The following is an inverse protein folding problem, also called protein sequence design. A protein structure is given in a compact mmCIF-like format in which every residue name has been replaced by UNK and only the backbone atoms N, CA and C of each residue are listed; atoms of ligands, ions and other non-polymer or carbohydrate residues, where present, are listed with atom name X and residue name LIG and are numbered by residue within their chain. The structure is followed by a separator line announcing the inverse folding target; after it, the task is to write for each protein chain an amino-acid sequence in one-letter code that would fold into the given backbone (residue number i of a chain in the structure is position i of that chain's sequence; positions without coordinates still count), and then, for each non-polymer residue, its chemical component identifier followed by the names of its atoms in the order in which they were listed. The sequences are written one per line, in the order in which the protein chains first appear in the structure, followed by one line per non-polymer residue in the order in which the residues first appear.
data_IF_086477786812
#
_entry.id   IF_086477786812
#
_cell.length_a   1.000
_cell.length_b   1.000
_cell.length_c   1.000
_cell.angle_alpha   90.00
_cell.angle_beta   90.00
_cell.angle_gamma   90.00
#
_symmetry.space_group_name_H-M   'P 1'
#
loop_
_entity.id
_entity.type
_entity.pdbx_description
1 polymer ?
#
# COMPACT_ATOMS: atom_id res chain seq x y z
N UNK A 1 3.61 -32.17 16.33
CA UNK A 1 2.36 -31.25 15.11
C UNK A 1 2.18 -29.33 15.62
N UNK A 2 2.89 -28.79 14.84
CA UNK A 2 2.94 -27.46 14.70
C UNK A 2 2.15 -26.12 14.42
N UNK A 3 1.23 -26.09 15.15
CA UNK A 3 0.36 -25.16 15.48
C UNK A 3 0.82 -23.42 14.23
N UNK A 4 0.87 -23.48 13.16
CA UNK A 4 0.69 -22.09 12.54
C UNK A 4 -0.17 -21.18 13.41
N UNK A 5 0.06 -20.82 14.00
CA UNK A 5 -0.27 -19.27 14.68
C UNK A 5 0.74 -18.42 13.94
N UNK A 6 0.75 -18.16 12.70
CA UNK A 6 1.14 -16.45 12.28
C UNK A 6 0.53 -15.78 12.65
N UNK A 7 0.74 -14.90 13.41
CA UNK A 7 0.12 -13.50 13.78
C UNK A 7 -0.37 -12.61 12.61
N UNK A 8 -1.51 -12.61 12.61
CA UNK A 8 -2.44 -11.22 12.51
C UNK A 8 -2.05 -10.05 12.93
N UNK A 9 -1.18 -9.87 13.64
CA UNK A 9 -0.88 -8.30 13.99
C UNK A 9 -1.25 -7.13 12.80
N UNK A 10 -1.84 -6.56 13.16
CA UNK A 10 -1.71 -5.36 12.44
C UNK A 10 -0.32 -4.63 12.38
N UNK A 11 0.78 -4.51 11.51
CA UNK A 11 1.33 -3.64 11.81
C UNK A 11 1.54 -2.79 12.49
N UNK A 12 1.66 -2.23 13.66
CA UNK A 12 1.58 -1.38 14.96
C UNK A 12 1.91 -0.25 14.50
N UNK A 13 1.14 0.20 13.76
CA UNK A 13 0.97 1.74 12.96
C UNK A 13 1.41 2.79 14.19
N UNK A 14 0.83 2.59 15.17
CA UNK A 14 0.58 3.60 16.49
C UNK A 14 2.66 3.13 16.56
N UNK A 15 2.89 2.09 16.95
CA UNK A 15 4.46 2.00 17.10
C UNK A 15 5.73 2.91 15.98
N UNK A 16 4.67 2.68 14.40
CA UNK A 16 5.69 3.36 13.36
C UNK A 16 5.91 4.66 13.48
N UNK A 17 4.67 5.48 13.43
CA UNK A 17 4.11 6.69 14.01
C UNK A 17 5.30 7.45 15.29
N UNK A 18 4.84 6.65 16.41
CA UNK A 18 5.81 6.87 17.55
C UNK A 18 7.26 7.36 17.66
N UNK A 19 7.52 5.93 16.33
CA UNK A 19 9.39 6.20 15.72
C UNK A 19 9.61 7.61 15.07
N UNK A 20 8.48 8.22 14.27
CA UNK A 20 8.89 8.79 13.38
C UNK A 20 8.63 10.04 14.23
N UNK A 21 8.15 10.48 15.58
CA UNK A 21 7.88 11.39 16.49
C UNK A 21 9.73 11.57 16.89
N UNK A 22 9.74 10.11 18.03
CA UNK A 22 11.02 10.20 18.16
C UNK A 22 12.43 10.60 17.41
N UNK A 23 12.04 10.25 16.14
CA UNK A 23 13.30 10.75 15.01
C UNK A 23 13.41 11.96 14.67
N UNK A 24 12.12 12.98 14.62
CA UNK A 24 11.90 14.30 14.58
C UNK A 24 12.60 14.89 15.82
N UNK A 25 12.13 14.91 16.96
CA UNK A 25 12.22 15.08 18.27
C UNK A 25 14.23 14.79 18.40
N UNK A 26 14.86 13.68 18.16
CA UNK A 26 15.96 13.43 18.56
C UNK A 26 16.86 14.33 17.43
N UNK A 27 16.49 14.41 16.06
CA UNK A 27 17.38 15.43 15.29
C UNK A 27 17.28 17.10 15.63
N UNK A 28 16.20 17.84 16.10
CA UNK A 28 15.75 18.67 17.12
C UNK A 28 17.08 19.14 17.57
N UNK A 29 17.19 17.90 18.96
CA UNK A 29 17.07 18.38 20.46
C UNK A 29 18.94 17.62 20.51
N UNK A 30 19.42 16.53 19.04
CA UNK A 30 20.61 16.35 19.21
C UNK A 30 21.48 16.70 17.93
N UNK A 31 21.19 16.89 16.85
CA UNK A 31 21.74 17.52 15.96
C UNK A 31 21.90 19.06 16.36
N UNK A 32 20.36 19.63 16.63
CA UNK A 32 20.61 20.95 16.56
C UNK A 32 20.36 21.88 17.68
N UNK A 33 20.70 21.16 19.03
CA UNK A 33 21.12 21.54 19.83
C UNK A 33 20.13 22.43 20.47
N UNK A 34 18.57 22.04 20.01
CA UNK A 34 17.44 22.85 20.80
C UNK A 34 17.00 21.98 21.69
N UNK A 35 16.82 23.30 22.89
CA UNK A 35 15.54 22.62 24.13
C UNK A 35 14.63 21.98 23.81
N UNK A 36 13.90 20.84 24.57
CA UNK A 36 13.02 20.25 24.62
C UNK A 36 11.77 21.19 23.95
N UNK A 37 11.37 22.11 24.70
CA UNK A 37 9.76 23.14 24.15
C UNK A 37 9.95 23.53 22.26
N UNK A 38 11.54 23.92 22.55
CA UNK A 38 11.46 24.15 20.46
C UNK A 38 11.62 22.90 20.09
N UNK A 39 12.47 21.88 20.65
CA UNK A 39 12.44 20.98 19.71
C UNK A 39 10.85 20.25 19.40
N UNK A 40 10.15 19.72 20.48
CA UNK A 40 8.57 19.51 20.27
C UNK A 40 7.92 20.61 19.01
N UNK A 41 7.96 21.92 19.20
CA UNK A 41 7.41 22.81 18.66
C UNK A 41 7.86 22.72 16.77
N UNK A 42 9.24 22.50 16.70
CA UNK A 42 9.82 22.27 15.57
C UNK A 42 9.45 21.01 14.82
N UNK A 43 9.41 20.00 15.64
CA UNK A 43 8.65 18.39 15.34
C UNK A 43 7.41 18.86 14.69
N UNK A 44 6.80 20.04 15.38
CA UNK A 44 5.02 19.70 14.82
C UNK A 44 4.25 18.71 15.71
N UNK A 45 4.98 18.76 17.39
CA UNK A 45 4.79 17.30 17.93
C UNK A 45 3.97 18.07 19.18
N UNK A 46 2.25 17.77 19.24
CA UNK A 46 1.84 18.25 20.18
C UNK A 46 2.32 17.77 21.96
N UNK A 47 2.70 18.71 22.66
CA UNK A 47 3.47 18.50 23.75
C UNK A 47 2.68 17.02 24.75
N UNK A 48 1.40 16.82 24.77
CA UNK A 48 0.79 15.81 25.53
C UNK A 48 1.44 14.45 24.90
N UNK A 49 1.75 14.56 23.64
CA UNK A 49 2.58 13.04 22.63
C UNK A 49 3.83 12.79 22.97
N UNK A 50 4.58 13.60 23.64
CA UNK A 50 5.72 13.36 24.55
C UNK A 50 6.19 11.82 24.96
N UNK A 51 4.89 11.65 26.04
CA UNK A 51 5.06 10.30 26.82
C UNK A 51 4.58 9.37 26.03
N UNK A 52 3.83 9.45 24.89
CA UNK A 52 3.85 8.23 24.41
C UNK A 52 4.88 7.59 23.28
N UNK A 53 6.06 8.59 23.06
CA UNK A 53 7.23 8.29 22.24
C UNK A 53 8.30 8.22 23.02
N UNK A 54 8.53 8.80 24.94
CA UNK A 54 9.95 8.60 25.32
C UNK A 54 10.25 7.53 25.61
N UNK A 55 9.84 6.40 25.48
CA UNK A 55 10.37 5.03 25.60
C UNK A 55 11.14 4.45 23.98
N UNK A 56 10.97 5.88 23.22
CA UNK A 56 11.14 5.26 22.13
C UNK A 56 12.94 6.05 21.67
N UNK A 57 12.92 7.19 22.64
CA UNK A 57 14.19 8.04 22.18
C UNK A 57 15.09 7.84 22.09
N UNK A 58 15.75 6.68 22.74
CA UNK A 58 17.17 5.95 22.13
C UNK A 58 17.34 5.07 20.77
N UNK A 59 15.85 5.01 20.29
CA UNK A 59 15.59 4.08 19.02
C UNK A 59 15.82 5.63 18.51
N UNK A 60 14.70 6.68 18.42
CA UNK A 60 15.47 7.88 17.86
C UNK A 60 16.09 8.18 17.29
N UNK A 61 17.09 7.98 18.24
CA UNK A 61 18.62 8.76 18.79
C UNK A 61 19.63 7.77 17.63
N UNK A 62 19.51 6.29 17.58
CA UNK A 62 20.30 5.69 17.01
C UNK A 62 19.79 5.93 15.30
N UNK A 63 18.51 6.02 15.17
CA UNK A 63 17.94 6.42 13.69
C UNK A 63 18.74 7.23 12.78
N UNK A 64 18.82 8.67 14.06
CA UNK A 64 19.50 9.78 13.53
C UNK A 64 20.98 9.79 13.14
N UNK A 65 21.90 9.22 14.18
CA UNK A 65 22.86 9.15 14.02
C UNK A 65 23.11 8.22 12.75
N UNK A 66 22.19 7.31 12.59
CA UNK A 66 22.40 6.28 11.68
C UNK A 66 22.14 7.39 10.00
N UNK A 67 21.33 8.22 9.97
CA UNK A 67 21.00 8.42 8.68
C UNK A 67 22.02 9.40 8.71
N UNK A 68 22.56 10.58 9.44
CA UNK A 68 23.86 11.30 9.26
C UNK A 68 24.94 11.10 8.82
N UNK A 69 25.22 9.60 9.08
CA UNK A 69 26.27 8.74 8.98
C UNK A 69 25.91 8.07 7.51
N UNK A 70 24.76 8.06 7.15
CA UNK A 70 24.77 7.38 5.16
C UNK A 70 24.62 9.04 4.87
N UNK A 71 23.95 9.82 5.14
CA UNK A 71 24.15 10.72 4.29
C UNK A 71 24.38 12.59 5.37
N UNK A 72 25.53 12.60 5.35
CA UNK A 72 26.10 14.03 6.28
C UNK A 72 25.61 14.83 5.90
N UNK A 73 24.70 15.33 4.87
CA UNK A 73 23.78 16.28 4.48
C UNK A 73 22.60 16.95 5.05
N UNK A 74 22.15 15.63 5.35
CA UNK A 74 20.90 15.48 6.49
C UNK A 74 21.44 16.59 7.98
N UNK A 75 22.38 16.32 8.56
CA UNK A 75 23.02 16.90 9.55
C UNK A 75 23.16 18.65 9.08
N UNK A 76 23.16 18.85 8.17
CA UNK A 76 22.99 20.71 7.34
C UNK A 76 21.91 21.26 7.34
N UNK A 77 20.78 20.17 7.66
CA UNK A 77 19.08 20.40 7.56
C UNK A 77 18.82 21.35 8.70
N UNK A 78 17.85 22.17 8.76
CA UNK A 78 17.42 23.19 9.66
C UNK A 78 16.57 22.60 10.76
N UNK A 79 15.52 21.59 10.64
CA UNK A 79 14.84 21.08 11.64
C UNK A 79 14.20 19.62 10.95
N UNK A 80 14.02 18.95 11.68
CA UNK A 80 12.69 17.70 10.98
C UNK A 80 11.60 17.69 11.78
N UNK A 81 10.50 17.51 11.17
CA UNK A 81 9.18 17.74 11.16
C UNK A 81 8.47 16.80 11.22
N UNK A 82 7.67 15.72 12.07
CA UNK A 82 6.92 14.56 12.04
C UNK A 82 5.60 15.05 10.82
N UNK A 83 5.38 14.15 10.06
CA UNK A 83 4.15 14.36 9.03
C UNK A 83 3.66 13.26 8.76
N UNK A 84 3.71 12.15 9.01
CA UNK A 84 3.00 10.93 8.81
C UNK A 84 1.46 10.61 9.28
N UNK A 85 0.77 11.81 10.02
CA UNK A 85 -0.59 11.91 10.47
C UNK A 85 -1.68 13.41 9.59
N UNK A 86 -0.11 13.61 8.48
CA UNK A 86 -0.96 15.03 7.40
C UNK A 86 -2.16 14.12 6.76
N UNK A 87 -2.39 15.37 5.90
CA UNK A 87 -3.11 15.38 4.87
C UNK A 87 -3.34 16.38 3.63
N UNK A 88 -3.24 16.30 2.31
CA UNK A 88 -2.49 16.61 1.42
C UNK A 88 -3.46 16.44 0.09
N UNK A 89 -3.53 17.96 -0.80
CA UNK A 89 -4.43 17.48 -1.88
C UNK A 89 -4.13 16.45 -2.66
N UNK A 90 -4.85 15.50 -3.75
CA UNK A 90 -4.26 14.65 -4.68
C UNK A 90 -4.36 15.23 -6.13
N UNK A 91 -3.87 14.59 -7.08
CA UNK A 91 -3.37 15.48 -8.36
C UNK A 91 -4.91 14.98 -8.73
N UNK A 92 -4.96 15.74 -10.42
CA UNK A 92 -6.51 15.63 -10.78
C UNK A 92 -6.32 14.21 -11.25
N UNK A 93 -5.26 13.48 -11.63
CA UNK A 93 -5.17 11.74 -11.75
C UNK A 93 -5.19 11.39 -11.04
N UNK A 94 -4.89 11.04 -9.90
CA UNK A 94 -5.32 10.32 -8.66
C UNK A 94 -7.17 10.36 -8.71
N UNK A 95 -7.45 12.22 -8.51
CA UNK A 95 -9.22 12.27 -8.12
C UNK A 95 -9.67 12.02 -9.11
N UNK A 96 -9.61 11.51 -10.96
CA UNK A 96 -10.59 10.73 -11.95
C UNK A 96 -10.82 9.09 -11.05
N UNK A 97 -10.02 8.99 -10.59
CA UNK A 97 -10.37 7.54 -10.20
C UNK A 97 -11.06 7.38 -8.59
N UNK A 98 -11.53 8.44 -7.91
CA UNK A 98 -12.31 9.08 -6.95
C UNK A 98 -11.41 9.06 -5.56
N UNK A 99 -10.07 8.99 -5.80
CA UNK A 99 -8.62 8.70 -4.39
C UNK A 99 -8.54 10.11 -4.61
N UNK A 100 -8.72 10.52 -2.90
CA UNK A 100 -8.44 11.74 -2.67
C UNK A 100 -10.14 12.23 -2.15
N UNK A 101 -11.59 11.97 -2.15
CA UNK A 101 -12.28 12.68 -1.96
C UNK A 101 -12.64 11.98 -0.38
N UNK A 102 -12.00 10.71 0.12
CA UNK A 102 -12.06 11.09 1.52
C UNK A 102 -10.71 11.03 2.53
N UNK A 103 -10.72 11.84 3.66
CA UNK A 103 -9.65 11.57 4.27
C UNK A 103 -8.03 10.51 4.22
N UNK A 104 -8.84 9.33 4.29
CA UNK A 104 -8.01 8.25 4.40
C UNK A 104 -7.13 8.23 3.07
N UNK A 105 -7.66 8.52 1.70
CA UNK A 105 -7.11 8.56 0.90
C UNK A 105 -6.18 9.88 0.57
N UNK A 106 -5.95 10.77 1.18
CA UNK A 106 -5.41 11.90 0.89
C UNK A 106 -4.03 11.65 2.14
N UNK A 107 -3.69 10.37 2.97
CA UNK A 107 -2.85 10.31 3.23
C UNK A 107 -1.46 10.22 2.88
N UNK A 108 -0.34 11.06 3.08
CA UNK A 108 1.01 10.88 2.42
C UNK A 108 1.54 10.12 2.72
N UNK A 109 2.66 10.11 1.51
CA UNK A 109 3.57 8.90 1.80
C UNK A 109 5.00 9.07 2.63
N UNK A 110 5.33 11.07 2.91
CA UNK A 110 5.99 11.32 3.75
C UNK A 110 5.32 10.78 4.97
N UNK A 111 6.70 10.31 5.32
CA UNK A 111 6.21 10.31 7.43
C UNK A 111 6.73 11.24 8.18
N UNK A 112 7.70 12.02 7.43
CA UNK A 112 8.57 13.08 8.35
C UNK A 112 9.45 13.59 7.35
N UNK A 113 9.38 14.98 7.59
CA UNK A 113 10.70 15.97 6.71
C UNK A 113 11.86 15.98 7.30
N UNK A 114 12.68 16.21 6.71
CA UNK A 114 13.94 17.25 7.25
C UNK A 114 14.51 18.01 6.43
N UNK A 115 14.33 19.23 6.74
CA UNK A 115 14.72 20.33 5.65
C UNK A 115 14.18 19.88 4.44
N UNK A 116 14.92 19.52 3.27
CA UNK A 116 14.36 19.30 2.01
C UNK A 116 14.01 18.16 1.44
N UNK A 117 14.45 17.04 2.35
CA UNK A 117 14.20 15.23 2.43
C UNK A 117 12.90 15.05 2.98
N UNK A 118 11.86 14.51 1.60
CA UNK A 118 10.90 13.85 2.23
C UNK A 118 11.26 12.28 2.43
N UNK A 119 10.97 12.08 3.66
CA UNK A 119 11.30 10.85 4.00
C UNK A 119 9.94 9.64 4.33
N UNK A 120 10.17 8.95 3.76
CA UNK A 120 9.01 7.43 4.32
C UNK A 120 10.09 6.50 5.34
N UNK A 121 9.30 6.57 6.66
CA UNK A 121 10.00 5.23 7.44
C UNK A 121 9.70 4.28 7.25
N UNK A 122 10.86 3.50 7.22
CA UNK A 122 10.31 1.57 7.31
C UNK A 122 11.00 0.62 8.37
N UNK A 123 10.45 0.26 8.97
CA UNK A 123 10.70 -0.27 10.46
C UNK A 123 10.58 -1.86 10.73
N UNK A 124 11.47 -2.59 10.63
CA UNK A 124 10.94 -4.10 10.29
C UNK A 124 9.96 -4.54 8.98
N UNK A 125 8.93 -5.39 9.40
CA UNK A 125 7.80 -5.58 8.45
C UNK A 125 7.02 -4.53 7.82
N UNK A 126 7.43 -4.18 6.53
CA UNK A 126 6.92 -2.30 6.33
C UNK A 126 5.71 -3.02 5.78
N UNK A 127 4.73 -2.09 5.33
CA UNK A 127 3.46 -2.05 4.22
C UNK A 127 3.79 -0.84 3.54
N UNK A 128 3.80 -1.15 2.62
CA UNK A 128 4.11 0.06 1.61
C UNK A 128 2.72 0.77 0.67
N UNK A 129 1.25 -0.12 0.55
CA UNK A 129 0.18 0.51 0.44
C UNK A 129 -0.91 -0.69 1.22
N UNK A 130 -2.22 0.33 0.90
CA UNK A 130 -2.96 -0.87 1.53
C UNK A 130 -4.70 -0.06 0.82
N UNK A 131 -4.34 0.05 -0.88
CA UNK A 131 -5.84 0.89 -1.14
C UNK A 131 -6.79 0.02 -0.99
N UNK A 132 -8.21 0.68 -0.39
CA UNK A 132 -9.59 0.49 -0.89
C UNK A 132 -9.65 0.39 -2.64
N UNK A 133 -10.98 0.48 -3.04
CA UNK A 133 -10.99 0.74 -4.47
C UNK A 133 -10.51 1.46 -5.34
N UNK A 134 -10.41 2.71 -4.47
CA UNK A 134 -10.15 4.27 -5.16
C UNK A 134 -8.74 4.13 -5.79
N UNK A 135 -8.36 3.78 -4.40
CA UNK A 135 -6.35 4.18 -4.25
C UNK A 135 -5.99 2.81 -5.14
N UNK A 136 -6.34 1.54 -4.83
CA UNK A 136 -5.97 0.43 -6.05
C UNK A 136 -6.37 1.17 -7.47
N UNK A 137 -7.25 1.38 -7.49
CA UNK A 137 -7.15 1.54 -9.24
C UNK A 137 -6.48 3.08 -9.61
N UNK A 138 -6.21 4.30 -8.85
CA UNK A 138 -5.24 5.05 -9.23
C UNK A 138 -4.16 4.49 -9.37
N UNK A 139 -2.98 3.74 -8.09
CA UNK A 139 -2.44 3.28 -8.21
C UNK A 139 -1.73 2.12 -9.55
N UNK A 140 -3.00 1.29 -9.89
CA UNK A 140 -3.02 0.62 -10.43
C UNK A 140 -2.79 1.29 -12.14
N UNK A 141 -3.76 2.52 -12.28
CA UNK A 141 -3.52 3.10 -13.49
C UNK A 141 -2.64 4.43 -13.95
N UNK A 142 -1.47 4.33 -12.71
CA UNK A 142 -0.59 5.00 -12.63
C UNK A 142 0.59 4.13 -13.00
N UNK A 143 0.42 2.73 -12.85
CA UNK A 143 1.43 2.38 -13.41
C UNK A 143 1.34 1.55 -15.21
N UNK A 144 0.15 1.49 -15.19
CA UNK A 144 -0.88 1.28 -16.91
C UNK A 144 -0.01 2.47 -17.54
N UNK A 145 -0.22 4.19 -17.15
CA UNK A 145 0.56 4.87 -18.06
C UNK A 145 1.97 4.76 -18.12
N UNK A 146 2.65 4.17 -17.44
CA UNK A 146 4.16 4.18 -17.52
C UNK A 146 4.98 2.99 -18.12
N UNK A 147 3.54 1.75 -18.77
CA UNK A 147 4.03 0.53 -19.29
C UNK A 147 3.18 0.87 -20.52
N UNK A 148 3.84 0.74 -21.67
CA UNK A 148 3.14 0.99 -23.17
C UNK A 148 2.79 -0.74 -23.59
N UNK A 149 1.56 -0.88 -24.01
CA UNK A 149 1.11 -2.03 -24.92
C UNK A 149 0.14 -3.18 -24.11
N UNK A 150 0.28 -2.78 -22.46
CA UNK A 150 -0.86 -3.20 -21.43
C UNK A 150 -1.95 -2.58 -21.56
N UNK A 151 -2.55 -1.70 -21.75
CA UNK A 151 -3.87 -1.23 -21.88
C UNK A 151 -4.50 -1.81 -22.55
N UNK A 152 -5.58 -2.29 -22.08
CA UNK A 152 -7.01 -2.90 -22.80
C UNK A 152 -6.18 -4.26 -22.58
N UNK A 153 -5.53 -5.04 -22.73
CA UNK A 153 -5.07 -6.63 -22.57
C UNK A 153 -6.28 -7.58 -21.47
N UNK A 154 -7.12 -8.55 -21.80
CA UNK A 154 -7.63 -9.15 -21.22
C UNK A 154 -7.45 -9.26 -19.59
N UNK A 155 -5.97 -9.24 -19.31
CA UNK A 155 -5.05 -9.81 -18.14
C UNK A 155 -5.53 -8.08 -17.09
N UNK A 156 -5.57 -6.84 -17.73
CA UNK A 156 -5.89 -6.01 -17.24
C UNK A 156 -7.16 -5.06 -17.15
N UNK A 157 -7.99 -5.89 -17.45
CA UNK A 157 -9.23 -5.69 -17.69
C UNK A 157 -9.88 -6.74 -16.39
N UNK A 158 -9.47 -8.19 -16.59
CA UNK A 158 -9.57 -9.02 -15.73
C UNK A 158 -9.21 -8.46 -13.95
N UNK A 159 -8.31 -7.76 -13.87
CA UNK A 159 -7.90 -7.24 -12.49
C UNK A 159 -8.55 -5.95 -12.26
N UNK A 160 -8.76 -4.91 -13.16
CA UNK A 160 -9.53 -3.94 -12.57
C UNK A 160 -10.87 -4.44 -12.61
N UNK A 161 -11.70 -5.53 -13.10
CA UNK A 161 -13.30 -6.11 -12.65
C UNK A 161 -13.28 -6.51 -11.09
N UNK A 162 -12.03 -7.32 -10.88
CA UNK A 162 -11.69 -7.26 -9.26
C UNK A 162 -11.40 -6.63 -8.42
N UNK A 163 -10.52 -5.56 -9.11
CA UNK A 163 -11.02 -3.99 -7.61
C UNK A 163 -11.98 -3.86 -8.10
N UNK A 164 -12.91 -3.77 -9.17
CA UNK A 164 -14.35 -3.01 -8.65
C UNK A 164 -15.15 -3.70 -7.94
N UNK A 165 -14.97 -4.95 -7.82
CA UNK A 165 -15.96 -5.95 -6.83
C UNK A 165 -15.41 -5.65 -5.42
N UNK A 166 -14.17 -4.85 -4.99
CA UNK A 166 -14.21 -4.69 -3.87
C UNK A 166 -15.25 -4.10 -2.81
N UNK A 167 -15.63 -4.73 -1.48
CA UNK A 167 -16.54 -4.40 -0.97
C UNK A 167 -16.37 -3.89 0.43
N UNK A 168 -17.00 -3.73 1.50
CA UNK A 168 -16.73 -3.33 2.74
C UNK A 168 -18.37 -3.56 3.21
N UNK A 169 -18.10 -4.21 4.64
CA UNK A 169 -20.10 -4.06 5.40
C UNK A 169 -19.68 -3.69 6.95
N UNK A 170 -20.29 -4.55 7.59
CA UNK A 170 -20.19 -4.66 8.80
C UNK A 170 -20.52 -6.70 8.82
N UNK A 171 -20.27 -7.06 9.81
CA UNK A 171 -20.24 -8.44 10.29
C UNK A 171 -20.00 -8.55 11.74
N UNK A 172 -20.43 -10.10 12.24
CA UNK A 172 -20.38 -10.39 13.87
C UNK A 172 -19.64 -11.33 13.41
N UNK A 173 -18.26 -11.38 14.33
CA UNK A 173 -17.06 -11.79 14.54
C UNK A 173 -15.91 -11.69 13.66
N UNK A 174 -14.83 -12.24 13.80
CA UNK A 174 -13.79 -12.41 13.06
C UNK A 174 -14.08 -12.34 11.83
N UNK A 175 -13.02 -11.73 10.83
CA UNK A 175 -13.56 -12.06 9.03
C UNK A 175 -13.11 -13.15 9.14
N UNK A 176 -11.81 -13.90 9.71
CA UNK A 176 -11.08 -15.26 9.83
C UNK A 176 -12.28 -16.86 10.76
N UNK A 177 -12.90 -15.99 11.52
CA UNK A 177 -13.96 -17.29 11.77
C UNK A 177 -15.21 -17.29 10.59
N UNK A 178 -15.88 -15.89 10.33
CA UNK A 178 -16.85 -15.72 9.56
C UNK A 178 -16.35 -16.64 8.32
N UNK A 179 -15.13 -16.51 7.67
CA UNK A 179 -14.75 -17.14 6.43
C UNK A 179 -14.62 -18.70 6.71
N UNK A 180 -14.27 -18.99 8.03
CA UNK A 180 -14.49 -20.42 7.66
C UNK A 180 -15.45 -20.69 8.34
N UNK A 181 -16.87 -20.17 8.72
CA UNK A 181 -17.84 -20.86 9.42
C UNK A 181 -19.13 -20.46 8.51
N UNK A 182 -18.33 -19.72 6.79
CA UNK A 182 -19.52 -18.96 6.02
C UNK A 182 -20.45 -18.29 6.94
N UNK A 183 -20.65 -17.46 7.49
CA UNK A 183 -21.67 -17.13 8.65
C UNK A 183 -22.26 -15.52 7.69
N UNK A 184 -21.75 -15.16 6.71
CA UNK A 184 -21.76 -13.87 6.20
C UNK A 184 -21.00 -14.02 4.93
N UNK A 185 -21.98 -13.89 3.63
CA UNK A 185 -21.78 -14.28 2.41
C UNK A 185 -21.08 -13.01 1.92
N UNK A 186 -21.04 -11.97 2.09
CA UNK A 186 -20.31 -10.36 1.69
C UNK A 186 -18.87 -10.56 2.02
N UNK A 187 -19.00 -11.26 3.20
CA UNK A 187 -17.08 -11.30 3.89
C UNK A 187 -16.95 -12.95 2.85
N UNK A 188 -17.39 -13.87 2.98
CA UNK A 188 -16.90 -14.61 1.92
C UNK A 188 -16.95 -14.56 0.70
N UNK A 189 -17.67 -13.41 -0.38
CA UNK A 189 -17.60 -13.42 -1.83
C UNK A 189 -16.33 -12.54 -1.84
N UNK A 190 -15.79 -11.24 -0.53
CA UNK A 190 -15.23 -10.35 -0.77
C UNK A 190 -13.60 -11.06 -0.71
N UNK A 191 -13.11 -12.49 -0.23
CA UNK A 191 -12.49 -13.29 0.34
C UNK A 191 -11.85 -13.98 -0.70
N UNK A 192 -13.06 -14.58 -1.52
CA UNK A 192 -13.24 -15.13 -2.97
C UNK A 192 -12.54 -13.97 -3.78
N UNK A 193 -13.01 -12.71 -4.22
CA UNK A 193 -12.33 -11.91 -4.70
C UNK A 193 -11.34 -11.65 -4.64
N UNK A 194 -10.58 -11.55 -3.23
CA UNK A 194 -9.04 -11.41 -3.37
C UNK A 194 -8.04 -12.11 -3.53
N UNK A 195 -8.31 -13.43 -3.36
CA UNK A 195 -7.70 -14.28 -3.70
C UNK A 195 -7.78 -14.71 -5.28
N UNK A 196 -8.85 -14.69 -5.77
CA UNK A 196 -8.91 -14.03 -7.47
C UNK A 196 -7.97 -13.08 -7.67
N UNK A 197 -8.18 -12.05 -7.23
CA UNK A 197 -7.30 -10.91 -7.99
C UNK A 197 -5.54 -10.92 -7.42
N UNK A 198 -5.58 -11.51 -6.03
CA UNK A 198 -4.22 -11.93 -5.58
C UNK A 198 -3.25 -12.81 -7.13
N UNK A 199 -4.28 -14.06 -7.14
CA UNK A 199 -3.66 -14.74 -8.34
C UNK A 199 -3.00 -14.08 -9.74
N UNK A 200 -4.39 -13.22 -10.29
CA UNK A 200 -4.43 -12.97 -11.64
C UNK A 200 -3.58 -11.61 -11.80
N UNK A 201 -3.46 -11.09 -10.85
CA UNK A 201 -2.19 -9.59 -10.14
C UNK A 201 -0.69 -10.52 -10.86
N UNK A 202 -0.82 -11.42 -10.09
CA UNK A 202 0.74 -11.92 -9.15
C UNK A 202 1.22 -12.60 -10.61
N UNK A 203 0.51 -13.27 -11.48
CA UNK A 203 0.56 -13.49 -13.09
C UNK A 203 1.29 -12.48 -13.51
N UNK A 204 0.55 -11.36 -13.55
CA UNK A 204 0.30 -9.51 -14.14
C UNK A 204 1.90 -9.23 -13.96
N UNK A 205 2.38 -9.03 -12.46
CA UNK A 205 3.51 -8.68 -11.76
C UNK A 205 5.05 -9.52 -12.38
N UNK A 206 4.31 -11.20 -12.32
CA UNK A 206 5.73 -11.78 -13.38
C UNK A 206 5.59 -11.46 -14.64
N UNK A 207 4.53 -11.43 -15.95
CA UNK A 207 4.92 -11.25 -17.10
C UNK A 207 5.45 -10.05 -17.14
N UNK A 208 5.31 -8.52 -16.33
CA UNK A 208 5.10 -7.20 -16.35
C UNK A 208 5.99 -6.81 -15.74
N UNK A 209 7.72 -7.38 -15.76
CA UNK A 209 8.36 -6.73 -14.65
C UNK A 209 8.47 -4.80 -14.87
N UNK A 210 7.86 -4.31 -15.65
CA UNK A 210 8.08 -2.86 -15.75
C UNK A 210 6.67 -2.15 -14.85
N UNK A 211 5.57 -2.96 -14.99
CA UNK A 211 4.06 -2.41 -14.63
C UNK A 211 4.56 -3.01 -13.13
N UNK A 212 5.08 -4.42 -12.93
CA UNK A 212 5.04 -4.09 -11.12
C UNK A 212 6.21 -3.13 -10.45
N UNK A 213 6.88 -2.74 -11.33
CA UNK A 213 8.18 -1.67 -10.97
C UNK A 213 7.88 -0.75 -10.98
N UNK A 214 6.41 -0.09 -11.63
CA UNK A 214 5.61 1.07 -11.88
C UNK A 214 5.10 1.58 -10.56
N UNK A 215 4.31 0.29 -10.81
CA UNK A 215 3.37 -0.20 -9.36
C UNK A 215 4.18 0.16 -8.09
N UNK A 216 4.74 -0.75 -7.87
CA UNK A 216 5.82 -0.32 -6.41
C UNK A 216 5.88 0.88 -6.25
N UNK A 217 6.64 1.95 -7.34
CA UNK A 217 7.62 2.84 -6.78
C UNK A 217 6.34 3.81 -6.95
N UNK A 218 5.32 3.61 -7.48
CA UNK A 218 3.86 4.62 -7.07
C UNK A 218 3.47 4.31 -5.57
N UNK A 219 3.18 3.04 -5.61
CA UNK A 219 2.98 2.72 -3.81
C UNK A 219 3.59 3.36 -2.86
N UNK A 220 5.45 3.44 -3.32
CA UNK A 220 6.22 3.93 -2.11
C UNK A 220 6.01 5.38 -2.46
N UNK A 221 6.44 5.86 -3.63
CA UNK A 221 6.44 7.69 -4.05
C UNK A 221 4.96 8.36 -3.66
N UNK A 222 4.27 8.02 -4.20
CA UNK A 222 3.14 8.69 -4.65
C UNK A 222 3.18 9.65 -5.39
N UNK A 223 4.18 9.86 -6.22
CA UNK A 223 4.26 10.71 -7.53
C UNK A 223 3.65 11.07 -7.97
N UNK A 224 2.74 10.52 -8.58
CA UNK A 224 1.24 10.58 -9.20
C UNK A 224 0.17 10.94 -8.67
N UNK A 225 -0.07 10.22 -7.35
CA UNK A 225 -0.67 10.78 -6.00
C UNK A 225 -0.72 12.19 -5.48
N UNK A 226 -0.09 12.40 -4.98
CA UNK A 226 0.61 13.82 -4.83
C UNK A 226 1.24 15.10 -5.58
N UNK A 227 2.03 14.59 -6.80
CA UNK A 227 2.76 15.18 -7.92
C UNK A 227 4.50 15.33 -7.59
N UNK A 228 5.72 14.79 -8.15
CA UNK A 228 6.62 14.43 -7.31
C UNK A 228 7.18 15.88 -7.46
N UNK A 229 8.02 16.62 -5.60
CA UNK A 229 8.39 17.45 -5.68
C UNK A 229 7.34 18.09 -4.34
N UNK A 230 6.23 17.08 -4.26
CA UNK A 230 5.19 17.38 -3.24
C UNK A 230 5.54 17.21 -2.13
N UNK A 231 5.43 17.47 -0.65
CA UNK A 231 5.52 17.41 0.45
C UNK A 231 5.18 16.12 0.90
N UNK A 232 3.86 15.92 0.32
CA UNK A 232 2.90 14.56 0.51
C UNK A 232 3.59 13.60 0.03
N UNK A 233 4.49 13.26 -1.01
CA UNK A 233 5.11 12.52 -1.90
C UNK A 233 6.92 12.16 -1.20
N UNK A 234 6.69 10.61 -0.94
CA UNK A 234 8.37 10.18 -0.36
C UNK A 234 9.07 10.44 -2.04
N UNK A 235 10.36 10.82 -1.20
CA UNK A 235 11.49 10.68 -2.34
C UNK A 235 12.79 9.90 -1.72
N UNK A 236 12.52 9.96 -0.12
CA UNK A 236 13.65 8.79 0.34
C UNK A 236 12.80 7.88 1.09
N UNK A 237 13.65 6.45 1.37
CA UNK A 237 12.81 5.55 2.45
C UNK A 237 14.48 5.69 3.60
N UNK A 238 14.06 5.99 4.82
CA UNK A 238 14.81 5.44 6.12
C UNK A 238 14.30 4.40 6.57
N UNK A 239 15.17 3.19 6.09
CA UNK A 239 14.97 1.98 6.63
C UNK A 239 16.08 1.58 7.78
N UNK A 240 15.01 1.38 8.94
CA UNK A 240 15.18 1.15 10.41
C UNK A 240 15.71 -0.43 10.98
N UNK A 241 16.32 -1.11 11.10
CA UNK A 241 16.42 -2.55 11.74
C UNK A 241 15.83 -2.15 13.84
N UNK A 242 15.49 -3.42 14.14
CA UNK A 242 14.85 -3.41 15.38
C UNK A 242 15.70 -2.03 16.33
N UNK A 243 15.05 -1.13 17.08
CA UNK A 243 15.97 -0.81 18.07
C UNK A 243 16.78 0.80 17.51
N UNK A 244 16.65 0.73 15.95
CA UNK A 244 17.77 1.81 14.80
C UNK A 244 18.76 1.43 15.26
N UNK A 245 19.67 0.09 15.36
CA UNK A 245 21.06 -0.71 15.68
C UNK A 245 21.00 -0.64 14.09
N UNK A 246 20.56 -0.80 13.07
CA UNK A 246 20.75 -0.74 11.51
C UNK A 246 20.19 0.23 11.00
N UNK A 247 20.89 1.40 9.68
CA UNK A 247 20.08 2.51 9.30
C UNK A 247 20.75 2.61 7.91
N UNK A 248 19.61 2.49 7.02
CA UNK A 248 20.00 2.67 5.50
C UNK A 248 19.11 3.51 5.00
N UNK A 249 19.64 4.32 4.11
CA UNK A 249 18.77 5.70 3.68
C UNK A 249 19.18 5.41 2.09
N UNK A 250 17.93 5.14 1.18
CA UNK A 250 17.77 5.41 0.10
C UNK A 250 16.89 6.25 -1.07
N UNK A 251 17.57 6.64 -1.83
CA UNK A 251 16.49 7.30 -2.97
C UNK A 251 15.33 6.67 -3.50
N UNK A 252 14.17 6.95 -3.61
CA UNK A 252 13.06 6.02 -4.37
C UNK A 252 13.20 6.76 -5.97
N UNK A 253 13.66 7.54 -6.85
CA UNK A 253 14.63 7.62 -7.37
C UNK A 253 15.81 6.95 -7.91
N UNK A 254 15.93 5.93 -7.07
CA UNK A 254 17.24 5.15 -7.51
C UNK A 254 16.65 3.66 -7.87
N UNK A 255 16.69 3.34 -9.50
CA UNK A 255 16.13 2.23 -9.36
C UNK A 255 16.63 1.16 -9.39
N UNK A 256 17.69 1.02 -8.73
CA UNK A 256 18.58 -0.22 -8.50
C UNK A 256 17.89 -0.38 -7.21
N UNK A 257 17.73 0.33 -6.35
CA UNK A 257 17.41 0.18 -5.00
C UNK A 257 15.78 -0.14 -4.98
N UNK A 258 14.66 0.38 -5.69
CA UNK A 258 13.46 0.60 -6.09
C UNK A 258 13.44 -1.26 -7.17
N UNK A 259 14.22 -1.82 -7.32
CA UNK A 259 14.45 -3.07 -8.34
C UNK A 259 14.24 -3.92 -6.45
N UNK A 260 15.51 -3.61 -5.74
CA UNK A 260 15.90 -4.99 -4.87
C UNK A 260 14.44 -4.55 -3.84
N UNK A 261 13.83 -3.99 -3.71
CA UNK A 261 11.98 -3.59 -2.59
C UNK A 261 11.20 -4.09 -4.04
N UNK A 262 11.27 -4.20 -5.07
CA UNK A 262 10.15 -5.16 -5.92
C UNK A 262 10.56 -6.44 -5.90
N UNK A 263 11.91 -6.92 -5.84
CA UNK A 263 11.94 -8.15 -5.48
C UNK A 263 11.64 -8.90 -4.40
N UNK A 264 12.00 -8.01 -3.45
CA UNK A 264 11.33 -7.81 -1.77
C UNK A 264 9.67 -8.13 -1.37
N UNK A 265 9.03 -7.17 -2.02
CA UNK A 265 8.20 -7.35 -1.91
C UNK A 265 7.12 -8.68 -2.14
N UNK A 266 5.72 -8.74 -0.94
CA UNK A 266 4.98 -9.38 -1.30
C UNK A 266 3.64 -9.22 -1.74
N UNK A 267 3.24 -8.98 -2.73
CA UNK A 267 1.55 -8.97 -2.82
C UNK A 267 0.67 -9.82 -1.92
N UNK A 268 -0.49 -9.20 -1.72
CA UNK A 268 -1.62 -9.47 -0.85
C UNK A 268 -3.07 -8.39 -1.02
N UNK A 269 -4.04 -9.39 -1.11
CA UNK A 269 -5.20 -8.49 -0.91
C UNK A 269 -5.80 -9.53 0.05
N UNK A 270 -6.41 -8.54 0.96
CA UNK A 270 -6.79 -9.16 1.92
C UNK A 270 -8.16 -7.81 2.29
N UNK A 271 -8.68 -9.10 3.69
CA UNK A 271 -9.50 -8.44 4.39
C UNK A 271 -9.24 -7.75 5.62
N UNK A 272 -9.34 -6.26 5.83
CA UNK A 272 -9.36 -5.42 7.44
C UNK A 272 -10.70 -5.56 7.65
N UNK A 273 -10.31 -5.20 9.30
CA UNK A 273 -11.64 -5.26 10.15
C UNK A 273 -11.59 -4.24 11.36
N UNK A 274 -12.01 -3.93 12.17
CA UNK A 274 -12.07 -3.23 12.85
C UNK A 274 -13.24 -3.29 14.23
N UNK A 275 -13.20 -3.53 15.33
CA UNK A 275 -13.99 -3.23 16.09
C UNK A 275 -14.70 -2.49 15.99
N UNK A 276 -16.55 -2.47 15.81
CA UNK A 276 -17.38 -1.11 16.45
C UNK A 276 -17.51 -0.78 17.76
N UNK A 277 -17.61 -0.36 18.47
CA UNK A 277 -17.16 0.39 19.55
C UNK A 277 -18.57 1.27 20.25
N UNK A 278 -19.39 1.55 19.28
CA UNK A 278 -20.25 2.57 19.52
C UNK A 278 -21.58 1.65 20.17
N UNK A 279 -22.51 2.67 20.81
CA UNK A 279 -23.46 2.50 21.79
C UNK A 279 -24.29 1.38 20.90
N UNK A 280 -24.72 1.59 19.41
CA UNK A 280 -25.65 0.35 18.85
C UNK A 280 -25.06 -0.78 18.52
N UNK A 281 -23.74 -1.05 18.65
CA UNK A 281 -22.90 -1.78 18.46
C UNK A 281 -23.30 -2.96 18.78
N UNK A 282 -23.83 -4.48 18.23
CA UNK A 282 -23.73 -5.54 18.61
C UNK A 282 -22.70 -6.11 19.22
N UNK A 283 -22.59 -7.22 20.28
CA UNK A 283 -20.97 -7.87 20.51
C UNK A 283 -20.58 -8.66 19.71
N UNK A 284 -19.24 -8.05 19.27
CA UNK A 284 -18.23 -8.85 18.20
C UNK A 284 -18.88 -8.37 16.91
N UNK A 285 -19.52 -7.10 16.94
CA UNK A 285 -19.97 -6.78 15.35
C UNK A 285 -18.20 -6.00 14.97
N UNK A 286 -17.94 -6.08 13.88
CA UNK A 286 -16.87 -5.61 13.29
C UNK A 286 -17.34 -4.48 12.14
N UNK A 287 -16.95 -3.58 11.57
CA UNK A 287 -16.56 -3.21 10.69
C UNK A 287 -15.54 -4.10 9.49
N UNK A 288 -15.71 -3.66 8.34
CA UNK A 288 -14.27 -5.18 7.04
C UNK A 288 -14.29 -4.16 5.97
N UNK A 289 -13.52 -4.40 5.26
CA UNK A 289 -13.24 -3.56 4.15
C UNK A 289 -12.05 -4.71 3.36
N UNK A 290 -12.22 -4.70 1.70
CA UNK A 290 -11.12 -5.17 1.10
C UNK A 290 -10.08 -4.62 0.87
N UNK A 291 -8.79 -4.73 1.16
CA UNK A 291 -7.62 -4.20 1.05
C UNK A 291 -6.58 -4.55 0.20
N UNK A 292 -6.31 -4.07 -1.43
CA UNK A 292 -4.82 -4.56 -1.74
C UNK A 292 -3.72 -3.38 -1.42
N UNK A 293 -2.77 -4.42 -1.05
CA UNK A 293 -1.62 -4.24 0.00
C UNK A 293 -0.11 -4.51 -0.96
N UNK A 294 0.73 -3.94 -0.19
CA UNK A 294 2.12 -4.28 -0.81
C UNK A 294 2.70 -4.38 0.55
N UNK A 295 2.74 -5.75 0.94
CA UNK A 295 4.46 -5.53 1.74
C UNK A 295 5.61 -5.98 1.89
N UNK A 296 6.57 -5.66 2.28
CA UNK A 296 8.26 -6.36 2.53
C UNK A 296 8.26 -6.79 3.53
N UNK A 297 9.01 -8.11 3.75
CA UNK A 297 9.72 -8.12 4.75
C UNK A 297 10.52 -7.09 5.28
N UNK A 298 11.18 -7.91 6.89
CA UNK A 298 12.08 -6.66 7.31
C UNK A 298 13.64 -6.42 6.53
N UNK A 299 13.78 -5.31 5.90
CA UNK A 299 14.57 -4.68 4.87
C UNK A 299 15.83 -5.00 6.16
N UNK A 300 15.99 -4.16 7.25
CA UNK A 300 17.52 -4.32 7.66
C UNK A 300 17.97 -5.67 7.45
N UNK A 301 17.15 -6.58 7.77
CA UNK A 301 17.92 -7.84 8.08
C UNK A 301 18.57 -8.49 6.18
N UNK A 302 17.99 -8.38 4.96
CA UNK A 302 18.07 -8.75 4.33
C UNK A 302 19.08 -8.05 2.67
N UNK A 303 19.96 -7.21 3.34
CA UNK A 303 20.49 -6.43 2.42
C UNK A 303 22.22 -7.34 2.82
N UNK A 304 22.22 -8.14 3.25
CA UNK A 304 23.15 -9.27 3.46
C UNK A 304 22.89 -10.41 2.82
N UNK A 305 22.79 -11.50 1.65
CA UNK A 305 22.64 -13.02 1.27
C UNK A 305 21.55 -12.83 0.40
N UNK A 306 22.18 -12.91 -0.77
CA UNK A 306 21.13 -13.63 -2.23
C UNK A 306 21.29 -15.19 -1.63
N UNK A 307 20.11 -15.34 -1.32
CA UNK A 307 18.88 -16.53 -1.34
C UNK A 307 17.72 -15.86 -0.98
N UNK A 308 16.85 -15.88 -2.32
CA UNK A 308 15.48 -15.67 -2.46
C UNK A 308 14.77 -16.66 -2.70
N UNK A 309 14.38 -17.54 -1.81
CA UNK A 309 13.42 -18.59 -1.92
C UNK A 309 11.82 -18.09 -2.70
N UNK A 310 11.33 -17.97 -3.56
CA UNK A 310 10.53 -17.49 -4.01
C UNK A 310 9.56 -19.02 -4.85
N UNK A 311 10.67 -19.74 -5.17
CA UNK A 311 10.03 -21.40 -5.47
C UNK A 311 8.61 -21.64 -4.98
N UNK A 312 8.55 -21.67 -3.74
CA UNK A 312 7.25 -22.75 -3.25
C UNK A 312 6.16 -22.09 -2.78
N UNK A 313 6.20 -20.48 -3.08
CA UNK A 313 4.33 -19.86 -3.31
C UNK A 313 4.60 -19.31 -4.07
N UNK A 314 5.73 -19.26 -5.29
CA UNK A 314 5.58 -18.67 -6.77
C UNK A 314 4.85 -19.80 -7.63
N UNK A 315 5.51 -20.88 -7.22
CA UNK A 315 5.22 -22.44 -8.02
C UNK A 315 3.45 -22.78 -7.89
N UNK A 316 3.68 -22.60 -6.13
CA UNK A 316 2.13 -22.99 -5.76
C UNK A 316 0.93 -22.13 -6.85
N UNK A 317 1.62 -20.67 -6.85
CA UNK A 317 0.64 -19.97 -7.16
C UNK A 317 0.70 -20.13 -9.18
N UNK A 318 1.80 -20.33 -9.47
CA UNK A 318 1.50 -20.38 -11.55
C UNK A 318 0.81 -22.08 -11.70
N UNK A 319 1.00 -22.91 -10.88
CA UNK A 319 0.17 -23.89 -11.03
C UNK A 319 -0.77 -24.40 -10.47
N UNK A 320 -1.10 -23.57 -9.48
CA UNK A 320 -2.96 -23.61 -9.16
C UNK A 320 -3.07 -22.25 -10.41
N UNK A 321 -2.72 -21.57 -11.12
CA UNK A 321 -3.31 -20.82 -12.39
C UNK A 321 -3.02 -21.47 -13.33
N UNK A 322 -2.75 -22.58 -13.24
CA UNK A 322 -2.90 -23.53 -14.79
C UNK A 322 -3.76 -24.31 -14.86
N UNK A 323 -4.08 -25.12 -13.54
CA UNK A 323 -4.89 -25.81 -12.79
C UNK A 323 -6.11 -25.72 -13.09
N UNK A 324 -6.51 -23.97 -12.09
CA UNK A 324 -7.60 -23.31 -12.12
C UNK A 324 -8.07 -22.81 -14.16
N UNK A 325 -6.97 -22.58 -14.79
CA UNK A 325 -7.27 -22.34 -16.02
C UNK A 325 -7.91 -23.69 -17.24
N UNK A 326 -6.87 -24.72 -16.69
CA UNK A 326 -7.81 -26.12 -17.28
C UNK A 326 -8.82 -26.12 -16.85
N UNK A 327 -9.17 -26.14 -15.87
CA UNK A 327 -10.46 -26.43 -14.77
C UNK A 327 -11.82 -25.82 -15.46
N UNK A 328 -11.34 -24.40 -15.28
CA UNK A 328 -12.76 -23.25 -15.71
C UNK A 328 -12.78 -23.25 -17.34
N UNK A 329 -11.88 -23.92 -18.07
CA UNK A 329 -11.49 -23.57 -19.83
C UNK A 329 -13.09 -24.66 -20.04
N UNK A 330 -13.49 -26.13 -19.22
CA UNK A 330 -14.17 -26.99 -19.75
C UNK A 330 -15.49 -26.87 -19.20
N UNK A 331 -16.01 -26.07 -18.52
CA UNK A 331 -17.20 -25.50 -17.99
C UNK A 331 -17.67 -23.92 -18.40
N UNK A 332 -16.76 -23.26 -18.68
CA UNK A 332 -17.13 -22.13 -19.47
C UNK A 332 -17.45 -21.75 -20.86
N UNK A 333 -17.04 -22.64 -21.41
CA UNK A 333 -17.77 -22.99 -22.75
C UNK A 333 -19.06 -22.74 -23.28
N UNK A 334 -19.82 -23.25 -22.26
CA UNK A 334 -21.11 -22.98 -22.21
C UNK A 334 -22.33 -21.73 -21.72
N UNK A 335 -21.06 -21.25 -21.17
CA UNK A 335 -22.30 -20.12 -20.39
C UNK A 335 -21.68 -18.38 -20.71
N UNK A 336 -20.32 -18.57 -21.36
CA UNK A 336 -20.09 -17.40 -22.25
C UNK A 336 -20.50 -17.00 -23.49
N UNK A 337 -20.67 -17.93 -23.94
CA UNK A 337 -21.59 -17.89 -25.53
C UNK A 337 -22.60 -17.70 -25.44
N UNK A 338 -23.77 -17.13 -24.27
CA UNK A 338 -25.01 -16.75 -24.30
C UNK A 338 -25.08 -15.42 -24.02
N UNK A 339 -24.38 -15.38 -22.82
CA UNK A 339 -23.89 -14.00 -21.87
C UNK A 339 -23.25 -12.33 -23.21
N UNK A 340 -22.19 -13.48 -23.85
CA UNK A 340 -21.72 -12.28 -24.86
C UNK A 340 -22.59 -12.36 -26.42
N UNK A 341 -23.29 -13.06 -26.39
CA UNK A 341 -23.92 -12.51 -27.88
C UNK A 341 -25.07 -11.54 -27.48
N UNK A 342 -25.31 -11.88 -26.18
CA UNK A 342 -26.55 -10.55 -26.17
C UNK A 342 -25.80 -9.45 -25.65
N UNK A 343 -24.50 -9.12 -25.44
CA UNK A 343 -23.89 -7.79 -25.14
C UNK A 343 -23.54 -7.18 -26.84
N UNK A 344 -23.52 -8.08 -27.68
CA UNK A 344 -22.68 -7.61 -29.33
C UNK A 344 -23.89 -7.09 -30.08
N UNK A 345 -25.13 -8.12 -29.41
CA UNK A 345 -26.51 -7.62 -30.02
C UNK A 345 -26.65 -6.42 -29.41
N UNK A 346 -26.72 -5.91 -28.28
CA UNK A 346 -27.25 -4.87 -27.91
C UNK A 346 -25.78 -3.91 -28.42
N UNK A 347 -24.53 -3.82 -28.77
CA UNK A 347 -23.91 -3.05 -28.77
C UNK A 347 -23.68 -2.73 -30.47
N UNK A 348 -24.61 -3.52 -31.48
CA UNK A 348 -24.41 -3.68 -32.98
C UNK A 348 -25.77 -2.61 -33.21
N UNK A 349 -26.86 -2.21 -32.44
CA UNK A 349 -27.50 -1.32 -32.67
C UNK A 349 -26.97 -0.01 -33.18
N UNK A 350 -26.18 0.32 -34.43
CA UNK A 350 -25.98 1.93 -33.84
C UNK A 350 -27.48 2.70 -34.31
N UNK A 351 -27.77 3.97 -33.66
CA UNK A 351 -28.68 4.45 -34.06
C UNK A 351 -28.36 5.65 -35.25
N UNK A 352 -29.22 5.53 -36.38
CA UNK A 352 -29.32 6.63 -36.77
C UNK A 352 -29.85 7.99 -36.56
N UNK A 353 -29.02 9.02 -36.11
CA UNK A 353 -29.47 10.45 -35.59
C UNK A 353 -29.27 11.39 -37.29
N UNK A 354 -30.40 11.52 -37.75
CA UNK A 354 -30.23 12.40 -38.80
C UNK A 354 -30.73 13.69 -38.39
N UNK A 355 -29.69 15.01 -38.46
CA UNK A 355 -30.12 16.38 -38.00
C UNK A 355 -30.41 16.82 -39.33
N UNK A 356 -31.35 17.34 -39.36
CA UNK A 356 -31.53 18.80 -40.61
C UNK A 356 -31.69 19.86 -40.25
N UNK A 357 -30.64 20.35 -41.14
CA UNK A 357 -30.45 22.09 -40.78
C UNK A 357 -31.31 22.35 -42.07
N UNK A 358 -32.41 23.50 -41.31
CA UNK A 358 -33.18 24.17 -42.60
C UNK A 358 -32.58 25.60 -42.59
N UNK A 359 -32.02 26.21 -43.79
CA UNK A 359 -32.09 27.40 -44.00
C UNK A 359 -33.20 28.13 -44.16
#
# INVERSE_FOLDING_TARGET
MLRFKEYLTEADTSTATLTEMAICYQFNTTIKNMDHETAMKEAEIEPKSFSKFEGLLETGKNMVEGLVKEDSGIAKQNKAVHYGGGSDGVTPFWSKYGAGAKAASRTPKTDLYIGKYNISLKMGAAQLMSGFKEESFATFYAALEETDGLANTPEVKDCISLIEKFSRGITIGTTASVIKNKTDDAVVDANRVHKELMNKLGVMFEKNSKFKFEFVKEAMSGYKKFGKGSRAAAEYFLVGGKGGKSVSFHSIDDDSYVSKVVGAMTLSVKMKSTSRKTLDAAPGERTWWSALGLTVKDMSKKLQKEEYLSEGIISNIISKARNALGKTMKTVKGLVKKTFSKFLDYVAVKPEVSYTIKF
#
